data_IF_551316652738
#
_entry.id   IF_551316652738
#
_cell.length_a   1.000
_cell.length_b   1.000
_cell.length_c   1.000
_cell.angle_alpha   90.00
_cell.angle_beta   90.00
_cell.angle_gamma   90.00
#
_symmetry.space_group_name_H-M   'P 1'
#
loop_
_entity.id
_entity.type
_entity.pdbx_description
1 polymer ?
#
# COMPACT_ATOMS: atom_id res chain seq x y z
N UNK A 1 -33.81 -22.72 8.36
CA UNK A 1 -32.58 -23.50 8.70
C UNK A 1 -31.65 -23.58 9.87
N UNK A 2 -32.15 -24.52 10.51
CA UNK A 2 -31.12 -24.52 12.43
C UNK A 2 -29.30 -24.80 11.64
N UNK A 3 -28.71 -23.83 11.41
CA UNK A 3 -27.09 -23.96 11.42
C UNK A 3 -26.48 -24.25 12.60
N UNK A 4 -26.44 -25.60 12.77
CA UNK A 4 -25.16 -26.15 13.93
C UNK A 4 -24.23 -25.30 14.71
N UNK A 5 -24.78 -24.48 14.91
CA UNK A 5 -23.28 -23.94 15.76
C UNK A 5 -21.90 -24.55 16.11
N UNK A 6 -21.56 -26.08 15.89
CA UNK A 6 -21.10 -26.73 15.96
C UNK A 6 -20.37 -27.41 14.82
N UNK A 7 -20.58 -26.58 13.28
CA UNK A 7 -19.76 -27.31 12.11
C UNK A 7 -18.00 -27.03 11.93
N UNK A 8 -17.82 -25.70 12.63
CA UNK A 8 -16.78 -24.62 12.00
C UNK A 8 -15.45 -25.33 12.45
N UNK A 9 -15.37 -26.30 13.43
CA UNK A 9 -14.11 -26.54 14.26
C UNK A 9 -13.58 -27.76 13.32
N UNK A 10 -13.75 -28.49 12.57
CA UNK A 10 -12.78 -29.75 11.84
C UNK A 10 -13.12 -30.17 10.03
N UNK A 11 -12.90 -28.70 9.50
CA UNK A 11 -13.14 -29.32 7.80
C UNK A 11 -11.77 -29.24 7.63
N UNK A 12 -11.48 -30.58 6.69
CA UNK A 12 -10.12 -30.15 5.42
C UNK A 12 -10.98 -29.70 4.53
N UNK A 13 -9.70 -29.09 3.85
CA UNK A 13 -9.11 -27.68 3.12
C UNK A 13 -10.59 -28.43 1.67
N UNK A 14 -10.71 -29.29 1.03
CA UNK A 14 -11.63 -30.12 0.26
C UNK A 14 -12.87 -29.74 0.66
N UNK A 15 -13.56 -29.92 2.00
CA UNK A 15 -14.83 -30.18 2.52
C UNK A 15 -15.24 -28.72 2.65
N UNK A 16 -14.40 -27.82 3.06
CA UNK A 16 -14.42 -26.23 3.16
C UNK A 16 -14.78 -25.78 1.53
N UNK A 17 -13.96 -26.39 0.81
CA UNK A 17 -14.05 -25.96 -1.39
C UNK A 17 -15.59 -25.99 -1.48
N UNK A 18 -16.21 -27.46 -1.29
CA UNK A 18 -17.77 -27.32 -1.59
C UNK A 18 -18.93 -27.08 -0.79
N UNK A 19 -18.79 -26.45 0.46
CA UNK A 19 -18.96 -25.63 1.52
C UNK A 19 -19.42 -24.19 0.64
N UNK A 20 -18.46 -23.75 0.27
CA UNK A 20 -18.42 -22.30 -0.20
C UNK A 20 -18.73 -21.88 -1.44
N UNK A 21 -18.77 -22.68 -2.34
CA UNK A 21 -19.24 -23.07 -3.78
C UNK A 21 -20.41 -23.01 -3.63
N UNK A 22 -21.05 -23.60 -2.36
CA UNK A 22 -22.91 -23.61 -2.28
C UNK A 22 -23.95 -22.73 -2.14
N UNK A 23 -22.95 -21.71 -1.25
CA UNK A 23 -23.45 -20.80 -1.28
C UNK A 23 -24.19 -19.88 -1.93
N UNK A 24 -25.32 -19.46 -1.45
CA UNK A 24 -25.75 -17.92 -2.20
C UNK A 24 -25.28 -17.10 -1.74
N UNK A 25 -25.20 -15.43 -2.78
CA UNK A 25 -24.51 -14.21 -1.75
C UNK A 25 -24.73 -14.43 -0.74
N UNK A 26 -25.98 -13.95 -0.14
CA UNK A 26 -26.64 -13.59 1.16
C UNK A 26 -26.06 -14.49 2.62
N UNK A 27 -26.15 -15.70 2.20
CA UNK A 27 -25.11 -16.94 3.10
C UNK A 27 -24.25 -16.71 3.20
N UNK A 28 -23.32 -16.19 1.95
CA UNK A 28 -21.97 -15.95 2.50
C UNK A 28 -21.44 -14.34 3.02
N UNK A 29 -22.26 -13.40 2.95
CA UNK A 29 -22.84 -12.08 3.38
C UNK A 29 -22.70 -12.47 5.09
N UNK A 30 -23.77 -13.31 5.65
CA UNK A 30 -24.05 -13.32 7.13
C UNK A 30 -22.67 -14.29 7.53
N UNK A 31 -22.04 -14.65 6.79
CA UNK A 31 -20.88 -15.95 7.19
C UNK A 31 -20.16 -15.18 7.61
N UNK A 32 -19.30 -14.27 6.24
CA UNK A 32 -18.52 -13.33 6.75
C UNK A 32 -18.45 -12.54 8.07
N UNK A 33 -20.18 -11.62 8.01
CA UNK A 33 -20.55 -10.78 9.04
C UNK A 33 -20.37 -11.77 10.65
N UNK A 34 -20.84 -12.83 11.06
CA UNK A 34 -21.25 -13.65 11.82
C UNK A 34 -19.60 -14.63 12.24
N UNK A 35 -18.59 -14.69 11.23
CA UNK A 35 -17.23 -15.34 11.56
C UNK A 35 -16.57 -14.48 12.87
N UNK A 36 -16.41 -15.03 13.90
CA UNK A 36 -15.12 -14.52 15.26
C UNK A 36 -14.24 -14.25 14.85
N UNK A 37 -13.54 -14.58 13.73
CA UNK A 37 -12.29 -14.93 14.13
C UNK A 37 -11.69 -14.54 12.89
N UNK A 38 -10.47 -13.95 12.85
CA UNK A 38 -9.10 -13.80 11.08
C UNK A 38 -9.26 -15.25 10.90
N UNK A 39 -8.29 -16.08 11.61
CA UNK A 39 -7.75 -17.49 11.42
C UNK A 39 -8.95 -18.62 10.62
N UNK A 40 -9.97 -18.57 10.77
CA UNK A 40 -10.61 -19.31 10.23
C UNK A 40 -11.13 -18.93 8.61
N UNK A 41 -11.66 -17.70 8.16
CA UNK A 41 -11.24 -16.68 7.02
C UNK A 41 -9.98 -17.08 6.20
N UNK A 42 -8.88 -16.83 7.04
CA UNK A 42 -7.58 -16.95 6.16
C UNK A 42 -7.04 -18.28 5.86
N UNK A 43 -7.27 -19.67 6.47
CA UNK A 43 -6.80 -20.30 6.09
C UNK A 43 -7.33 -21.34 5.29
N UNK A 44 -8.76 -21.15 5.51
CA UNK A 44 -9.98 -22.21 4.86
C UNK A 44 -10.49 -21.85 3.78
N UNK A 45 -11.06 -19.88 3.57
CA UNK A 45 -11.77 -19.49 2.23
C UNK A 45 -11.25 -18.42 1.64
N UNK A 46 -9.97 -17.13 2.33
CA UNK A 46 -9.19 -17.29 1.19
C UNK A 46 -8.89 -17.30 -0.34
N UNK A 47 -8.45 -18.65 -0.39
CA UNK A 47 -7.48 -18.94 -1.14
C UNK A 47 -8.60 -19.36 -2.45
N UNK A 48 -9.88 -19.74 -2.11
CA UNK A 48 -10.83 -20.21 -2.60
C UNK A 48 -11.94 -18.99 -3.04
N UNK A 49 -12.13 -17.72 -2.54
CA UNK A 49 -12.60 -16.36 -2.68
C UNK A 49 -12.33 -15.94 -4.11
N UNK A 50 -13.24 -15.82 -5.31
CA UNK A 50 -12.38 -15.23 -7.04
C UNK A 50 -12.99 -14.31 -6.10
N UNK A 51 -12.24 -13.14 -7.07
CA UNK A 51 -12.45 -11.52 -7.63
C UNK A 51 -13.85 -11.08 -7.74
N UNK A 52 -15.09 -12.12 -8.20
CA UNK A 52 -16.06 -11.41 -8.93
C UNK A 52 -16.69 -11.99 -7.15
N UNK A 53 -16.24 -12.94 -7.00
CA UNK A 53 -17.15 -13.16 -5.54
C UNK A 53 -17.13 -11.71 -4.19
N UNK A 54 -15.54 -11.35 -4.06
CA UNK A 54 -15.44 -10.28 -3.28
C UNK A 54 -16.36 -9.12 -3.61
N UNK A 55 -15.89 -8.55 -5.26
CA UNK A 55 -16.55 -7.42 -5.44
C UNK A 55 -18.26 -8.18 -5.17
N UNK A 56 -19.07 -9.12 -5.59
CA UNK A 56 -20.45 -9.50 -5.23
C UNK A 56 -20.58 -9.07 -3.94
N UNK A 57 -19.57 -9.22 -2.79
CA UNK A 57 -20.06 -9.22 -1.34
C UNK A 57 -20.45 -7.87 -1.38
N UNK A 58 -19.14 -7.21 -1.47
CA UNK A 58 -18.69 -5.66 -1.15
C UNK A 58 -19.86 -4.76 -1.57
N UNK A 59 -20.66 -5.41 -2.70
CA UNK A 59 -21.86 -4.25 -3.32
C UNK A 59 -23.14 -4.51 -2.47
N UNK A 60 -23.48 -5.74 -1.52
CA UNK A 60 -24.20 -5.47 -1.14
C UNK A 60 -23.94 -5.25 0.56
N UNK A 61 -22.72 -4.66 0.90
CA UNK A 61 -22.43 -4.34 2.00
C UNK A 61 -22.51 -2.77 2.54
N UNK A 62 -23.18 -2.33 3.79
CA UNK A 62 -22.89 -0.97 3.89
C UNK A 62 -21.18 -0.70 4.27
N UNK A 63 -21.07 0.78 5.09
CA UNK A 63 -19.82 1.07 5.02
C UNK A 63 -19.24 0.60 5.96
N UNK A 64 -20.47 0.37 7.25
CA UNK A 64 -19.90 -0.07 8.37
C UNK A 64 -19.69 -1.47 8.34
N UNK A 65 -20.31 -2.25 7.40
CA UNK A 65 -19.75 -3.86 7.21
C UNK A 65 -18.28 -4.09 6.06
N UNK A 66 -18.34 -2.81 5.23
CA UNK A 66 -16.70 -3.51 4.94
C UNK A 66 -15.66 -2.99 5.41
N UNK A 67 -16.44 -2.28 6.76
CA UNK A 67 -14.91 -1.85 7.74
C UNK A 67 -14.83 -3.39 8.83
N UNK A 68 -16.35 -3.35 9.17
CA UNK A 68 -15.73 -4.45 10.32
C UNK A 68 -15.47 -6.03 9.58
N UNK A 69 -15.68 -6.32 8.40
CA UNK A 69 -15.48 -7.40 7.76
C UNK A 69 -13.72 -7.19 7.59
N UNK A 70 -13.39 -6.32 6.60
CA UNK A 70 -11.96 -5.64 6.74
C UNK A 70 -10.76 -6.08 7.69
N UNK A 71 -11.35 -5.44 8.52
CA UNK A 71 -10.71 -5.62 10.64
C UNK A 71 -10.44 -7.02 10.51
N UNK A 72 -11.32 -7.62 10.40
CA UNK A 72 -10.78 -9.19 10.79
C UNK A 72 -10.02 -10.19 9.95
N UNK A 73 -10.29 -9.61 8.37
CA UNK A 73 -8.76 -10.10 7.00
C UNK A 73 -7.44 -9.20 8.58
N UNK A 74 -6.35 -10.36 8.86
CA UNK A 74 -5.72 -9.67 8.92
C UNK A 74 -4.53 -10.25 7.87
N UNK A 75 -3.94 -9.14 7.23
CA UNK A 75 -2.48 -9.72 5.91
C UNK A 75 -1.51 -8.90 6.75
N UNK A 76 -0.42 -10.05 7.12
CA UNK A 76 0.93 -9.46 7.57
C UNK A 76 1.89 -10.31 6.52
N UNK A 77 2.69 -9.06 6.19
CA UNK A 77 4.07 -9.15 5.37
C UNK A 77 5.49 -8.91 5.64
N UNK A 78 6.88 -8.96 5.62
CA UNK A 78 8.15 -8.88 6.12
C UNK A 78 8.62 -8.51 4.81
N UNK A 79 9.69 -7.77 4.70
CA UNK A 79 10.83 -7.40 4.20
C UNK A 79 12.07 -6.52 5.01
N UNK A 80 12.28 -5.82 5.51
CA UNK A 80 13.06 -5.17 6.22
C UNK A 80 12.61 -5.05 7.73
N UNK A 81 11.06 -4.61 7.20
CA UNK A 81 10.39 -4.71 8.59
C UNK A 81 9.10 -5.56 8.40
N UNK A 82 8.26 -5.70 9.83
CA UNK A 82 7.05 -6.05 9.67
C UNK A 82 5.62 -5.38 9.40
N UNK A 83 4.74 -5.43 8.52
CA UNK A 83 3.80 -4.89 8.23
C UNK A 83 2.31 -5.11 8.17
N UNK A 84 1.75 -4.64 8.36
CA UNK A 84 0.12 -5.36 8.85
C UNK A 84 -0.36 -5.83 9.91
N UNK A 85 0.57 -5.49 11.11
CA UNK A 85 -0.07 -5.66 12.48
C UNK A 85 -0.72 -5.18 12.96
N UNK A 86 -1.77 -5.67 13.61
CA UNK A 86 -2.85 -5.04 14.43
C UNK A 86 -2.59 -4.25 15.38
N UNK A 87 -3.20 -2.79 15.65
CA UNK A 87 -2.60 -2.02 16.19
C UNK A 87 -1.39 -0.96 15.73
N UNK A 88 -1.46 -1.52 14.10
CA UNK A 88 -0.06 -0.61 13.80
C UNK A 88 -0.27 -0.07 12.52
N UNK A 89 -0.23 1.18 12.14
CA UNK A 89 -0.24 1.75 10.20
C UNK A 89 1.02 2.53 10.14
N UNK A 90 1.79 2.08 9.23
CA UNK A 90 2.37 2.33 8.14
C UNK A 90 2.32 3.48 7.17
N UNK A 91 3.28 4.44 6.46
CA UNK A 91 3.24 4.86 5.72
C UNK A 91 4.41 4.85 4.77
N UNK A 92 3.71 4.88 3.47
CA UNK A 92 4.83 5.55 2.53
C UNK A 92 5.14 6.69 2.30
N UNK A 93 6.62 6.66 2.76
CA UNK A 93 7.27 8.11 2.42
C UNK A 93 7.39 8.24 0.91
N UNK A 94 6.71 9.67 0.68
CA UNK A 94 6.81 10.18 -0.87
C UNK A 94 7.59 11.13 -1.21
N UNK A 95 8.88 11.10 -1.43
CA UNK A 95 9.52 12.36 -1.62
C UNK A 95 9.72 12.86 -2.88
N UNK A 96 8.92 12.73 -4.11
CA UNK A 96 8.77 13.32 -5.24
C UNK A 96 9.39 14.74 -5.38
N UNK A 97 9.96 14.95 -6.44
CA UNK A 97 10.42 16.21 -6.88
C UNK A 97 10.26 16.08 -8.02
N UNK A 98 10.10 17.38 -8.93
CA UNK A 98 9.49 17.91 -9.93
C UNK A 98 11.04 17.70 -11.05
N UNK A 99 11.73 17.44 -11.28
CA UNK A 99 13.10 17.49 -11.72
C UNK A 99 14.36 16.75 -11.21
N UNK A 100 13.45 15.25 -10.13
CA UNK A 100 14.27 14.61 -9.42
C UNK A 100 15.54 14.80 -9.17
N UNK A 101 15.95 16.44 -8.34
CA UNK A 101 16.84 17.23 -7.63
C UNK A 101 17.53 16.05 -6.45
N UNK A 102 18.38 15.54 -6.42
CA UNK A 102 18.92 14.91 -5.10
C UNK A 102 18.79 15.23 -3.63
N UNK A 103 19.18 16.83 -4.03
CA UNK A 103 18.49 17.28 -2.80
C UNK A 103 17.73 17.89 -2.21
N UNK A 104 16.68 18.13 -3.34
CA UNK A 104 15.22 18.07 -2.82
C UNK A 104 14.99 16.51 -1.97
N UNK A 105 15.03 15.52 -3.02
CA UNK A 105 14.43 14.18 -2.39
C UNK A 105 15.19 13.85 -0.94
N UNK A 106 16.26 14.06 -0.81
CA UNK A 106 16.78 14.01 0.49
C UNK A 106 16.43 14.78 1.57
N UNK A 107 16.17 16.20 1.23
CA UNK A 107 15.22 17.01 2.44
C UNK A 107 14.15 16.53 2.56
N UNK A 108 13.47 16.01 1.76
CA UNK A 108 12.15 15.27 1.73
C UNK A 108 12.17 14.46 2.67
N UNK A 109 12.95 13.15 2.46
CA UNK A 109 13.13 11.91 3.43
C UNK A 109 13.32 12.36 4.38
N UNK A 110 14.63 13.00 4.61
CA UNK A 110 14.74 13.54 6.44
C UNK A 110 13.53 14.34 7.13
N UNK A 111 13.00 15.22 6.32
CA UNK A 111 11.57 15.54 7.11
C UNK A 111 10.65 14.86 7.07
N UNK A 112 10.10 13.71 6.44
CA UNK A 112 9.03 12.59 6.76
C UNK A 112 10.00 11.76 7.59
N UNK A 113 10.90 11.17 7.98
CA UNK A 113 11.42 10.65 8.83
C UNK A 113 11.34 11.13 9.97
N UNK A 114 11.73 12.59 10.01
CA UNK A 114 11.63 13.48 11.40
C UNK A 114 10.01 13.36 12.34
N UNK A 115 8.89 12.96 11.37
CA UNK A 115 7.60 12.82 11.55
C UNK A 115 7.00 11.18 11.89
N UNK A 116 8.20 10.28 11.72
CA UNK A 116 8.00 9.03 11.77
C UNK A 116 7.28 8.36 10.38
N UNK A 117 7.58 8.83 9.21
CA UNK A 117 7.02 8.29 8.14
C UNK A 117 7.76 7.35 7.76
N UNK A 118 7.31 6.53 6.78
CA UNK A 118 8.41 5.63 5.39
C UNK A 118 8.79 4.29 6.15
N UNK A 119 8.17 3.59 7.41
CA UNK A 119 8.15 2.47 7.65
C UNK A 119 7.67 1.63 6.41
N UNK A 120 6.87 1.65 5.88
CA UNK A 120 6.03 1.20 4.26
C UNK A 120 7.31 0.85 3.36
N UNK A 121 7.76 2.48 2.76
CA UNK A 121 8.76 2.65 1.95
C UNK A 121 8.92 3.67 2.24
N UNK A 122 10.10 3.97 1.65
CA UNK A 122 10.50 5.19 0.76
C UNK A 122 10.33 5.08 -0.58
N UNK A 123 9.65 5.94 -1.72
CA UNK A 123 8.90 5.21 -2.44
C UNK A 123 9.10 6.78 -3.61
N UNK A 124 9.84 6.83 -4.42
CA UNK A 124 9.91 7.89 -5.27
C UNK A 124 9.40 7.45 -6.87
N UNK A 125 8.29 8.52 -7.37
CA UNK A 125 7.79 8.60 -8.22
C UNK A 125 8.25 9.40 -9.00
N UNK A 126 9.87 8.67 -10.08
CA UNK A 126 10.48 9.62 -10.69
C UNK A 126 9.78 10.51 -11.81
N UNK A 127 10.45 11.59 -11.87
CA UNK A 127 10.49 12.68 -13.26
C UNK A 127 10.36 12.06 -14.76
N UNK A 128 11.72 11.07 -14.69
CA UNK A 128 12.86 10.14 -15.65
C UNK A 128 12.87 8.89 -15.63
N UNK A 129 12.57 8.42 -16.97
CA UNK A 129 13.28 7.24 -17.00
C UNK A 129 14.04 6.57 -17.37
N UNK A 130 15.19 7.50 -17.32
CA UNK A 130 16.18 7.34 -18.00
C UNK A 130 17.32 5.94 -16.34
N UNK A 131 17.82 5.19 -17.25
CA UNK A 131 18.68 4.19 -16.68
C UNK A 131 19.22 4.58 -15.39
N UNK A 132 20.17 5.44 -16.05
CA UNK A 132 21.53 6.46 -15.72
C UNK A 132 20.82 6.64 -14.15
N UNK A 133 19.90 7.65 -14.37
CA UNK A 133 19.08 8.86 -13.40
C UNK A 133 18.37 7.81 -11.55
N UNK A 134 17.66 6.86 -12.65
CA UNK A 134 17.28 5.78 -11.27
C UNK A 134 17.91 5.18 -10.85
N UNK A 135 19.32 4.64 -11.36
CA UNK A 135 20.28 4.27 -10.79
C UNK A 135 20.86 5.12 -9.57
N UNK A 136 21.24 6.33 -9.87
CA UNK A 136 21.90 7.66 -9.18
C UNK A 136 20.58 8.08 -7.69
N UNK A 137 19.19 7.60 -8.21
CA UNK A 137 18.61 7.61 -7.19
C UNK A 137 18.46 6.63 -6.42
N UNK A 138 18.81 5.13 -6.58
CA UNK A 138 18.38 3.93 -6.05
C UNK A 138 19.66 3.79 -5.10
N UNK A 139 21.07 4.72 -5.39
CA UNK A 139 21.99 4.54 -4.86
C UNK A 139 21.92 5.94 -3.72
N UNK A 140 21.10 6.72 -4.11
CA UNK A 140 21.19 8.22 -3.09
C UNK A 140 20.03 7.30 -1.78
N UNK A 141 18.78 6.50 -1.84
CA UNK A 141 18.15 6.28 -0.74
C UNK A 141 18.64 5.15 -0.19
N UNK A 142 19.60 3.75 -0.62
CA UNK A 142 20.32 3.38 -0.04
C UNK A 142 21.74 3.81 0.29
N UNK A 143 22.22 4.73 0.47
CA UNK A 143 22.82 5.51 0.86
C UNK A 143 22.60 5.73 2.46
N UNK A 144 21.20 6.92 2.39
CA UNK A 144 20.61 6.73 3.39
C UNK A 144 20.19 6.31 4.29
N UNK A 145 19.58 5.16 3.73
CA UNK A 145 18.94 3.93 4.51
C UNK A 145 20.02 3.08 5.40
N UNK A 146 21.26 2.71 4.81
CA UNK A 146 22.34 2.64 5.29
C UNK A 146 23.27 3.66 6.34
N UNK A 147 22.82 4.40 5.61
CA UNK A 147 23.97 5.84 6.70
C UNK A 147 23.14 5.77 8.17
N UNK A 148 22.15 5.32 8.06
CA UNK A 148 20.67 5.48 9.62
C UNK A 148 20.20 4.21 10.41
N UNK A 149 20.62 3.17 9.27
CA UNK A 149 20.54 1.94 9.68
C UNK A 149 18.83 2.32 9.80
N UNK A 150 18.15 2.21 9.00
CA UNK A 150 16.66 2.27 9.34
C UNK A 150 16.27 1.06 8.32
N UNK A 151 15.26 0.69 9.29
CA UNK A 151 14.82 -0.56 9.04
C UNK A 151 13.82 0.10 8.20
N UNK A 152 13.71 0.16 7.06
CA UNK A 152 13.03 0.21 6.22
C UNK A 152 13.50 -0.05 4.68
N UNK A 153 12.92 0.04 3.42
CA UNK A 153 12.78 -0.36 1.78
C UNK A 153 12.56 0.72 1.27
N UNK A 154 13.56 0.96 0.32
CA UNK A 154 13.43 1.80 -0.96
C UNK A 154 12.47 1.40 -2.27
N UNK A 155 11.96 2.05 -2.85
CA UNK A 155 11.82 1.89 -4.35
C UNK A 155 11.38 2.89 -5.15
N UNK A 156 12.14 2.93 -6.36
CA UNK A 156 11.54 3.98 -7.62
C UNK A 156 10.62 3.35 -8.41
N UNK A 157 9.00 4.10 -8.50
CA UNK A 157 8.27 3.51 -9.19
C UNK A 157 8.58 4.00 -10.56
N UNK A 158 9.41 3.50 -11.03
CA UNK A 158 9.62 3.46 -12.61
C UNK A 158 8.74 1.84 -13.29
N UNK A 159 8.48 1.77 -14.69
CA UNK A 159 8.06 0.40 -15.15
C UNK A 159 9.01 -0.56 -14.89
N UNK A 160 8.47 -2.04 -14.87
CA UNK A 160 9.16 -3.12 -14.34
C UNK A 160 10.42 -3.43 -14.77
N UNK A 161 10.32 -2.91 -16.45
CA UNK A 161 11.41 -3.41 -17.20
C UNK A 161 12.37 -2.64 -16.92
N UNK A 162 12.18 -1.52 -16.58
CA UNK A 162 13.79 -0.61 -16.33
C UNK A 162 13.85 -1.10 -14.62
N UNK A 163 13.32 -1.29 -13.47
CA UNK A 163 13.63 -1.74 -12.60
C UNK A 163 14.35 -3.08 -13.06
N UNK A 164 14.00 -3.60 -13.55
CA UNK A 164 14.80 -5.60 -14.36
C UNK A 164 16.12 -4.91 -14.44
N UNK A 165 16.64 -3.92 -15.29
CA UNK A 165 17.59 -3.40 -16.32
C UNK A 165 18.34 -2.81 -14.92
N UNK A 166 18.07 -2.46 -14.16
CA UNK A 166 18.96 -1.46 -12.94
C UNK A 166 19.29 -2.35 -12.23
N UNK A 167 18.49 -3.63 -11.57
CA UNK A 167 19.09 -4.79 -11.17
C UNK A 167 20.24 -5.59 -11.84
N UNK A 168 20.19 -5.65 -13.03
CA UNK A 168 21.23 -5.99 -13.81
C UNK A 168 22.13 -5.24 -13.90
N UNK A 169 21.99 -4.04 -13.98
CA UNK A 169 23.50 -2.86 -13.55
C UNK A 169 24.21 -3.46 -12.28
N UNK A 170 23.38 -3.87 -11.25
CA UNK A 170 23.79 -3.62 -9.75
C UNK A 170 23.08 -2.88 -8.60
N UNK A 171 22.11 -2.03 -9.06
CA UNK A 171 21.33 -1.36 -8.44
C UNK A 171 20.60 -2.24 -6.92
N UNK A 172 20.70 -1.44 -5.74
CA UNK A 172 20.51 -1.74 -4.60
C UNK A 172 18.94 -1.70 -4.30
N UNK A 173 18.16 -2.63 -5.26
CA UNK A 173 16.75 -2.89 -5.17
C UNK A 173 16.16 -3.28 -3.85
N UNK A 174 15.00 -2.92 -3.13
CA UNK A 174 14.75 -3.81 -2.36
C UNK A 174 13.22 -4.01 -2.86
N UNK A 175 12.63 -3.27 -3.22
CA UNK A 175 11.23 -3.68 -3.83
C UNK A 175 11.24 -3.22 -5.29
N UNK A 176 10.40 -4.27 -6.31
CA UNK A 176 9.89 -3.50 -7.43
C UNK A 176 8.53 -3.71 -8.03
N UNK A 177 8.14 -2.34 -8.20
CA UNK A 177 7.24 -1.63 -8.14
C UNK A 177 6.40 -1.93 -9.48
N UNK A 178 5.17 -2.09 -10.05
CA UNK A 178 4.56 -1.58 -11.34
C UNK A 178 2.97 -1.20 -11.16
N UNK A 179 2.45 -1.05 -11.89
CA UNK A 179 0.89 -0.49 -11.52
C UNK A 179 0.25 -1.76 -12.15
N UNK A 180 -1.02 -2.61 -11.54
CA UNK A 180 -1.46 -3.79 -12.54
C UNK A 180 -3.04 -3.48 -12.42
N UNK A 181 -3.24 -4.31 -13.56
CA UNK A 181 -5.08 -3.94 -13.43
C UNK A 181 -6.28 -5.45 -13.56
N UNK A 182 -6.76 -5.49 -13.18
CA UNK A 182 -7.84 -6.46 -13.83
C UNK A 182 -8.12 -7.03 -14.86
N UNK A 183 -7.77 -7.04 -16.01
CA UNK A 183 -8.01 -7.58 -17.33
C UNK A 183 -6.69 -7.50 -17.90
N UNK A 184 -6.17 -8.84 -18.85
CA UNK A 184 -4.83 -8.47 -19.51
C UNK A 184 -5.08 -7.48 -20.13
N UNK A 185 -5.79 -7.10 -21.29
CA UNK A 185 -6.01 -6.18 -22.29
C UNK A 185 -5.68 -4.71 -21.73
N UNK A 186 -6.00 -4.24 -20.45
CA UNK A 186 -5.22 -3.33 -19.14
C UNK A 186 -4.05 -3.33 -18.99
N UNK A 187 -3.70 -4.73 -18.41
CA UNK A 187 -2.09 -4.93 -18.12
C UNK A 187 -1.16 -4.69 -19.69
N UNK A 188 -1.47 -4.94 -20.59
CA UNK A 188 -0.94 -5.21 -22.08
C UNK A 188 -0.94 -3.67 -22.14
N UNK A 189 -1.69 -2.61 -21.92
CA UNK A 189 -1.78 -1.55 -22.07
C UNK A 189 -0.63 -0.43 -21.47
N UNK A 190 -0.35 -1.70 -20.03
CA UNK A 190 0.86 -1.07 -19.19
C UNK A 190 1.72 -1.25 -19.83
N UNK A 191 2.24 -2.58 -20.72
CA UNK A 191 3.16 -3.27 -21.10
C UNK A 191 3.68 -4.38 -20.65
N UNK A 192 2.80 -4.68 -19.71
CA UNK A 192 3.25 -6.29 -19.03
C UNK A 192 2.09 -6.94 -19.41
N UNK A 193 2.73 -8.66 -18.79
CA UNK A 193 1.73 -9.43 -18.63
C UNK A 193 2.65 -10.12 -17.02
N UNK A 194 1.72 -11.13 -16.69
CA UNK A 194 2.45 -11.80 -15.21
C UNK A 194 3.90 -12.60 -15.46
N UNK A 195 3.94 -12.66 -16.68
CA UNK A 195 5.67 -13.44 -17.26
C UNK A 195 6.65 -12.22 -16.36
N UNK A 196 6.23 -10.82 -17.14
CA UNK A 196 7.26 -9.98 -16.80
C UNK A 196 6.92 -9.90 -15.59
N UNK A 197 6.01 -9.41 -14.45
CA UNK A 197 6.26 -9.71 -13.27
C UNK A 197 6.74 -10.61 -12.32
N UNK A 198 6.59 -11.93 -12.80
CA UNK A 198 7.21 -13.08 -12.36
C UNK A 198 8.94 -13.42 -12.52
N UNK A 199 9.33 -12.35 -13.59
CA UNK A 199 11.12 -11.97 -13.89
C UNK A 199 11.31 -11.21 -13.26
N UNK A 200 10.47 -10.10 -13.02
CA UNK A 200 10.72 -9.12 -11.84
C UNK A 200 10.68 -9.13 -10.77
N UNK A 201 9.97 -10.01 -10.02
CA UNK A 201 10.03 -11.00 -8.56
C UNK A 201 10.83 -11.98 -8.49
N UNK A 202 11.49 -12.93 -9.36
CA UNK A 202 13.04 -13.53 -9.38
C UNK A 202 14.03 -12.86 -8.87
N UNK A 203 14.10 -11.45 -10.08
CA UNK A 203 15.48 -10.62 -9.77
C UNK A 203 15.40 -10.08 -8.93
N UNK A 204 14.43 -9.63 -8.09
CA UNK A 204 14.48 -8.96 -7.09
C UNK A 204 14.77 -9.75 -5.64
N UNK A 205 14.39 -11.15 -5.87
CA UNK A 205 14.74 -12.08 -4.60
C UNK A 205 15.94 -12.84 -4.88
N UNK A 206 17.02 -12.40 -5.93
CA UNK A 206 18.47 -12.96 -5.90
C UNK A 206 19.11 -12.00 -5.18
N UNK A 207 18.50 -10.59 -5.12
CA UNK A 207 19.35 -9.48 -4.32
C UNK A 207 19.70 -10.00 -3.06
N UNK A 208 18.55 -11.04 -2.81
CA UNK A 208 18.52 -11.17 -1.39
C UNK A 208 18.80 -10.14 -0.27
N UNK A 209 18.11 -9.00 -0.21
CA UNK A 209 18.02 -7.60 0.35
C UNK A 209 17.46 -7.74 1.76
N UNK A 210 16.28 -8.08 1.51
CA UNK A 210 15.32 -8.68 2.81
C UNK A 210 16.04 -9.27 4.44
N UNK A 211 15.93 -8.38 5.34
CA UNK A 211 16.51 -9.08 6.67
C UNK A 211 15.33 -9.70 7.23
N UNK A 212 13.77 -9.66 7.33
CA UNK A 212 13.20 -9.81 8.03
C UNK A 212 12.17 -10.98 7.48
N UNK A 213 11.80 -10.29 6.29
CA UNK A 213 11.43 -11.55 4.97
C UNK A 213 11.57 -11.44 3.85
N UNK A 214 11.14 -11.51 3.02
CA UNK A 214 11.22 -11.78 1.79
C UNK A 214 10.04 -11.74 0.06
N UNK A 215 9.25 -10.57 0.91
CA UNK A 215 8.39 -9.63 -0.17
C UNK A 215 8.75 -8.96 -0.58
N UNK A 216 9.08 -9.22 -2.00
CA UNK A 216 9.76 -8.12 -2.88
C UNK A 216 8.99 -7.21 -3.59
N UNK A 217 7.64 -7.54 -3.99
CA UNK A 217 6.62 -6.81 -4.99
C UNK A 217 5.71 -5.36 -4.13
N UNK A 218 5.75 -4.36 -4.90
CA UNK A 218 4.94 -3.61 -4.84
C UNK A 218 3.97 -3.04 -5.81
N UNK A 219 2.71 -3.61 -5.92
CA UNK A 219 1.53 -2.30 -6.31
C UNK A 219 0.73 -2.09 -6.62
N UNK A 220 0.28 -0.96 -7.47
CA UNK A 220 -0.77 -0.17 -7.26
C UNK A 220 -1.78 -0.51 -8.70
N UNK A 221 -2.77 -0.14 -7.84
CA UNK A 221 -4.31 -0.49 -8.54
C UNK A 221 -5.24 0.97 -8.43
N UNK A 222 -6.23 0.93 -9.23
CA UNK A 222 -7.59 2.07 -9.04
C UNK A 222 -8.74 2.15 -9.99
N UNK A 223 -9.39 1.76 -9.24
CA UNK A 223 -10.76 2.17 -10.17
C UNK A 223 -10.68 3.33 -10.91
N UNK A 224 -11.08 2.99 -12.01
CA UNK A 224 -11.38 3.87 -13.89
C UNK A 224 -10.11 3.44 -14.35
N UNK A 225 -8.57 2.86 -14.03
CA UNK A 225 -7.43 2.38 -14.55
C UNK A 225 -8.32 2.05 -15.90
N UNK A 226 -9.24 0.28 -15.82
CA UNK A 226 -9.75 -0.75 -16.88
C UNK A 226 -10.53 -0.07 -17.76
N UNK A 227 -11.52 0.61 -17.33
CA UNK A 227 -11.99 1.74 -18.11
C UNK A 227 -11.80 2.95 -18.98
N UNK A 228 -10.62 3.43 -18.30
CA UNK A 228 -9.59 4.42 -19.18
C UNK A 228 -8.96 3.56 -19.83
N UNK A 229 -8.35 2.43 -20.32
CA UNK A 229 -7.91 1.43 -21.06
C UNK A 229 -8.79 1.35 -22.28
N UNK A 230 -10.20 1.31 -22.07
CA UNK A 230 -10.83 0.46 -23.32
C UNK A 230 -11.12 -0.40 -22.93
N UNK A 231 -10.75 -1.35 -22.10
CA UNK A 231 -10.59 -2.71 -21.40
C UNK A 231 -11.05 -3.79 -20.35
N UNK A 232 -12.63 -2.82 -19.96
CA UNK A 232 -13.39 -3.32 -18.78
C UNK A 232 -14.32 -4.29 -19.73
N UNK A 233 -14.31 -4.41 -20.86
CA UNK A 233 -15.53 -5.40 -21.38
C UNK A 233 -16.79 -5.42 -21.03
N UNK A 234 -17.04 -3.80 -20.48
CA UNK A 234 -18.61 -3.65 -19.92
C UNK A 234 -19.35 -4.44 -18.21
N UNK A 235 -17.87 -4.85 -17.70
CA UNK A 235 -17.61 -4.79 -16.12
C UNK A 235 -17.49 -3.93 -15.53
N UNK A 236 -18.20 -3.46 -14.39
CA UNK A 236 -17.87 -2.30 -13.42
C UNK A 236 -16.57 -2.23 -12.59
N UNK A 237 -16.47 -0.85 -12.51
CA UNK A 237 -15.02 -0.52 -11.95
C UNK A 237 -14.52 -1.34 -10.50
N UNK A 238 -15.56 -1.72 -10.13
CA UNK A 238 -15.14 -2.70 -8.44
C UNK A 238 -14.64 -3.99 -9.18
N UNK A 239 -15.59 -4.38 -9.71
CA UNK A 239 -14.96 -5.93 -10.05
C UNK A 239 -13.72 -6.12 -11.16
N UNK A 240 -13.45 -5.15 -11.79
CA UNK A 240 -12.26 -4.98 -12.53
C UNK A 240 -11.39 -4.73 -11.21
N UNK A 241 -11.57 -3.98 -9.97
CA UNK A 241 -10.21 -3.61 -9.20
C UNK A 241 -10.12 -4.92 -8.08
N UNK A 242 -11.14 -5.90 -7.94
CA UNK A 242 -10.86 -6.76 -7.21
C UNK A 242 -10.12 -7.71 -7.93
N UNK A 243 -10.30 -8.07 -9.36
CA UNK A 243 -9.31 -8.80 -10.03
C UNK A 243 -8.13 -8.68 -10.07
N UNK A 244 -7.45 -6.94 -10.43
CA UNK A 244 -6.62 -6.52 -9.66
C UNK A 244 -6.01 -6.95 -8.60
N UNK A 245 -6.74 -6.98 -7.07
CA UNK A 245 -6.11 -7.94 -6.32
C UNK A 245 -5.63 -9.07 -5.91
N UNK A 246 -6.69 -9.87 -7.40
CA UNK A 246 -5.98 -11.57 -7.73
C UNK A 246 -4.87 -11.58 -8.25
N UNK A 247 -4.39 -10.32 -9.05
CA UNK A 247 -3.08 -10.49 -9.69
C UNK A 247 -1.99 -10.48 -8.50
N UNK A 248 -2.22 -9.43 -7.88
CA UNK A 248 -1.32 -8.75 -6.73
C UNK A 248 -1.15 -10.32 -5.87
N UNK A 249 -2.09 -10.84 -5.14
CA UNK A 249 -1.95 -11.83 -4.20
C UNK A 249 -1.52 -13.30 -4.92
N UNK A 250 -1.22 -13.52 -6.13
CA UNK A 250 -0.41 -14.16 -6.97
C UNK A 250 1.46 -13.95 -6.67
N UNK A 251 2.07 -12.83 -6.81
CA UNK A 251 3.10 -12.79 -6.69
C UNK A 251 3.38 -12.15 -4.90
N UNK A 252 2.31 -12.52 -4.25
CA UNK A 252 2.64 -12.15 -2.56
C UNK A 252 3.66 -11.07 -2.26
N UNK A 253 2.85 -9.81 -2.32
CA UNK A 253 4.00 -8.25 -2.60
C UNK A 253 3.81 -8.05 -1.54
N UNK A 254 4.64 -7.23 -0.98
CA UNK A 254 5.22 -6.56 0.32
C UNK A 254 3.89 -5.64 0.88
N UNK A 255 3.81 -5.08 -0.12
CA UNK A 255 2.88 -3.57 -0.70
C UNK A 255 1.63 -3.62 -1.81
N UNK A 256 0.40 -3.47 -1.47
CA UNK A 256 -0.17 -3.11 -2.80
C UNK A 256 -1.17 -1.79 -1.90
N UNK A 257 -1.14 -1.03 -3.18
CA UNK A 257 -2.19 -0.01 -2.62
C UNK A 257 -3.17 0.35 -3.78
N UNK A 258 -4.82 0.37 -3.35
CA UNK A 258 -5.63 1.33 -4.46
C UNK A 258 -5.25 3.06 -4.34
N UNK A 259 -5.23 3.69 -6.06
CA UNK A 259 -5.31 4.86 -5.96
C UNK A 259 -6.36 5.20 -5.66
N UNK A 260 -7.13 5.80 -4.91
CA UNK A 260 -8.47 5.64 -4.98
C UNK A 260 -8.87 7.97 -5.43
N UNK A 261 -9.24 8.25 -6.28
CA UNK A 261 -9.37 9.51 -6.46
C UNK A 261 -8.29 10.64 -7.23
N UNK A 262 -7.58 9.49 -7.64
CA UNK A 262 -6.53 10.16 -8.14
C UNK A 262 -6.97 10.50 -9.78
N UNK A 263 -7.72 9.32 -10.93
CA UNK A 263 -7.79 9.97 -12.27
C UNK A 263 -8.58 11.03 -12.23
N UNK A 264 -9.69 10.83 -11.86
CA UNK A 264 -10.45 12.00 -12.37
C UNK A 264 -11.94 11.90 -11.66
N UNK A 265 -13.03 13.04 -11.59
CA UNK A 265 -14.51 12.95 -11.83
C UNK A 265 -14.82 12.44 -12.41
N UNK A 266 -14.30 11.89 -13.56
CA UNK A 266 -14.94 11.21 -14.87
C UNK A 266 -15.18 9.43 -14.09
N UNK A 267 -14.74 9.15 -13.05
CA UNK A 267 -14.80 7.42 -12.42
C UNK A 267 -15.13 7.78 -11.36
N UNK A 268 -14.77 8.41 -9.95
CA UNK A 268 -15.07 9.05 -9.10
C UNK A 268 -15.59 10.63 -8.89
N UNK A 269 -16.81 11.01 -9.11
CA UNK A 269 -17.06 12.62 -9.26
C UNK A 269 -17.21 13.47 -7.69
N UNK A 270 -17.13 12.65 -6.55
CA UNK A 270 -17.72 13.36 -5.56
C UNK A 270 -16.95 12.79 -4.33
N UNK A 271 -16.75 13.54 -3.08
CA UNK A 271 -16.21 12.92 -2.00
C UNK A 271 -16.27 11.59 -1.50
N UNK A 272 -17.80 11.48 -1.54
CA UNK A 272 -19.05 10.20 -0.70
C UNK A 272 -18.96 9.13 -1.87
N UNK A 273 -18.19 9.43 -3.09
CA UNK A 273 -17.80 8.24 -4.14
C UNK A 273 -16.59 7.96 -3.77
N UNK A 274 -15.46 8.59 -3.42
CA UNK A 274 -13.96 8.76 -3.26
C UNK A 274 -14.21 7.75 -1.78
N UNK A 275 -14.94 7.72 -1.13
CA UNK A 275 -14.86 7.21 0.67
C UNK A 275 -15.63 5.93 0.39
N UNK A 276 -16.41 5.67 -0.62
CA UNK A 276 -16.91 4.61 -1.04
C UNK A 276 -16.27 3.37 -1.44
N UNK A 277 -15.55 3.54 -2.33
CA UNK A 277 -14.59 3.42 -3.33
C UNK A 277 -13.11 2.78 -2.95
N UNK A 278 -12.68 3.84 -1.67
CA UNK A 278 -11.88 3.14 -1.31
C UNK A 278 -11.94 2.23 0.06
N UNK A 279 -13.08 2.89 0.93
CA UNK A 279 -13.83 1.06 1.84
C UNK A 279 -14.02 -0.48 0.98
N UNK A 280 -14.62 -0.14 -0.45
CA UNK A 280 -14.74 -1.58 -0.98
C UNK A 280 -13.42 -2.17 -1.41
N UNK A 281 -12.23 -1.41 -1.87
CA UNK A 281 -11.05 -1.71 -2.29
C UNK A 281 -10.86 -2.18 -1.17
N UNK A 282 -10.18 -1.54 -0.29
CA UNK A 282 -9.74 -2.21 1.30
C UNK A 282 -10.71 -3.02 1.27
N UNK A 283 -11.70 -3.56 1.74
CA UNK A 283 -12.27 -4.95 1.90
C UNK A 283 -12.21 -6.05 1.03
N UNK A 284 -12.39 -5.53 -0.32
CA UNK A 284 -11.83 -6.58 -1.35
C UNK A 284 -10.36 -7.15 -1.08
N UNK A 285 -9.35 -6.25 -1.30
CA UNK A 285 -7.89 -6.66 -1.02
C UNK A 285 -7.62 -7.21 -0.14
N UNK A 286 -8.07 -7.08 1.60
CA UNK A 286 -8.01 -7.56 2.22
C UNK A 286 -8.88 -9.02 2.23
N UNK A 287 -9.84 -9.45 1.78
CA UNK A 287 -10.69 -10.15 1.77
C UNK A 287 -10.30 -11.53 0.86
N UNK A 288 -9.67 -11.04 0.09
CA UNK A 288 -8.01 -11.50 -0.97
C UNK A 288 -6.96 -11.82 -0.32
N UNK A 289 -6.63 -11.62 0.62
CA UNK A 289 -5.37 -11.88 1.21
C UNK A 289 -4.47 -11.24 0.99
N UNK A 290 -4.33 -9.70 -0.07
CA UNK A 290 -4.08 -8.95 -0.58
C UNK A 290 -3.15 -7.76 1.07
N UNK A 291 -2.07 -7.05 0.85
CA UNK A 291 -1.48 -6.38 2.27
C UNK A 291 -1.97 -4.76 1.81
N UNK A 292 -3.42 -4.30 1.47
CA UNK A 292 -4.00 -3.61 1.27
C UNK A 292 -3.32 -2.30 2.30
N UNK A 293 -2.74 -1.27 1.43
CA UNK A 293 -3.12 0.25 1.93
C UNK A 293 -3.48 0.95 0.60
N UNK A 294 -3.94 2.32 0.46
CA UNK A 294 -4.69 3.16 0.55
C UNK A 294 -4.39 4.46 0.17
N UNK A 295 -3.93 4.89 -1.37
CA UNK A 295 -3.50 6.27 -1.47
C UNK A 295 -4.94 7.40 -1.30
N UNK A 296 -5.17 7.92 -0.18
CA UNK A 296 -6.03 8.98 0.09
C UNK A 296 -6.26 9.96 -0.51
N UNK A 297 -6.32 10.05 -1.66
CA UNK A 297 -6.14 11.20 -2.29
C UNK A 297 -7.44 12.10 -3.58
N UNK A 298 -7.35 13.15 -4.02
CA UNK A 298 -8.43 13.46 -4.78
C UNK A 298 -7.64 14.35 -5.90
N UNK A 299 -8.50 14.69 -7.07
CA UNK A 299 -7.54 15.79 -7.96
C UNK A 299 -8.60 17.08 -7.41
N UNK A 300 -7.72 18.38 -7.91
CA UNK A 300 -8.47 19.60 -7.55
C UNK A 300 -9.96 19.84 -8.50
N UNK A 301 -10.08 18.59 -9.56
CA UNK A 301 -11.51 19.18 -10.35
C UNK A 301 -12.29 18.10 -10.25
N UNK A 302 -12.51 17.29 -8.91
CA UNK A 302 -13.67 16.35 -8.60
C UNK A 302 -14.07 17.18 -7.37
N UNK A 303 -15.09 16.59 -7.04
CA UNK A 303 -16.29 17.29 -6.05
C UNK A 303 -15.95 16.70 -4.69
N UNK A 304 -14.53 17.06 -4.23
CA UNK A 304 -14.05 16.90 -2.71
C UNK A 304 -13.01 17.26 -2.54
N UNK A 305 -12.73 17.51 -1.27
CA UNK A 305 -11.49 18.01 -0.54
C UNK A 305 -10.93 17.58 0.59
N UNK A 306 -9.96 18.15 1.24
CA UNK A 306 -9.12 17.32 2.60
C UNK A 306 -10.24 16.93 3.73
N UNK A 307 -11.53 17.16 3.87
CA UNK A 307 -12.36 16.60 4.65
C UNK A 307 -13.16 15.61 4.13
N UNK A 308 -12.95 15.56 3.28
CA UNK A 308 -13.05 14.19 2.69
C UNK A 308 -11.98 13.40 2.97
N UNK A 309 -10.65 13.58 2.65
CA UNK A 309 -9.83 12.98 2.82
C UNK A 309 -9.61 12.77 4.05
N UNK A 310 -9.53 12.90 5.20
CA UNK A 310 -9.70 12.83 6.60
C UNK A 310 -11.03 12.02 7.23
N UNK A 311 -12.08 11.53 6.70
CA UNK A 311 -13.24 10.93 6.71
C UNK A 311 -12.53 9.81 6.17
N UNK A 312 -12.32 9.68 5.44
CA UNK A 312 -11.73 7.94 4.65
C UNK A 312 -10.22 7.31 5.12
N UNK A 313 -9.28 8.32 5.87
CA UNK A 313 -8.33 7.77 5.97
C UNK A 313 -8.98 7.20 7.60
N UNK A 314 -9.52 8.29 8.11
CA UNK A 314 -10.09 7.39 9.44
C UNK A 314 -11.21 6.39 10.12
N UNK A 315 -12.09 6.16 8.17
CA UNK A 315 -12.65 4.91 8.15
C UNK A 315 -11.89 3.72 8.18
N UNK A 316 -10.78 4.10 7.14
CA UNK A 316 -9.78 2.82 6.50
C UNK A 316 -8.49 2.41 7.42
N UNK A 317 -8.56 3.50 8.90
CA UNK A 317 -7.50 3.05 9.67
C UNK A 317 -8.42 2.33 11.26
N UNK A 318 -9.80 2.24 11.16
CA UNK A 318 -10.50 1.57 11.63
C UNK A 318 -10.71 0.48 11.59
N UNK A 319 -10.59 0.26 9.99
CA UNK A 319 -11.04 -0.83 9.09
C UNK A 319 -9.57 -1.63 9.11
N UNK A 320 -8.60 -1.74 9.71
CA UNK A 320 -7.06 -1.90 9.83
C UNK A 320 -6.40 -1.94 8.70
N UNK A 321 -6.55 -0.88 7.82
CA UNK A 321 -5.74 -0.40 6.67
C UNK A 321 -4.13 -0.09 6.59
N UNK A 322 -3.80 -1.10 6.09
CA UNK A 322 -2.24 -1.50 6.47
C UNK A 322 -0.85 -0.42 5.75
N UNK A 323 -1.14 0.59 5.27
CA UNK A 323 -0.55 1.76 5.13
C UNK A 323 -1.56 2.98 4.20
N UNK A 324 -0.74 4.44 4.53
CA UNK A 324 -1.30 5.59 4.04
C UNK A 324 0.23 5.71 3.02
N UNK A 325 -0.37 7.34 2.38
CA UNK A 325 0.77 8.10 2.10
C UNK A 325 1.54 9.01 2.88
N UNK A 326 2.20 9.54 3.09
CA UNK A 326 2.84 10.54 3.49
C UNK A 326 4.10 11.72 2.89
N UNK A 327 3.13 12.84 2.45
CA UNK A 327 3.92 13.65 1.40
C UNK A 327 3.58 15.03 2.43
N UNK A 328 4.72 15.47 2.00
CA UNK A 328 4.67 17.28 2.70
C UNK A 328 3.56 18.12 1.98
N UNK A 329 3.22 18.46 3.33
CA UNK A 329 1.93 18.94 3.15
C UNK A 329 1.00 18.32 2.45
N UNK A 330 0.90 17.44 2.12
CA UNK A 330 -0.31 16.36 1.68
C UNK A 330 -1.04 17.03 -0.05
N UNK A 331 0.27 17.61 -0.51
CA UNK A 331 0.41 18.33 -2.11
C UNK A 331 1.60 17.55 -2.51
N UNK A 332 1.06 16.84 -3.71
CA UNK A 332 2.32 16.22 -4.68
C UNK A 332 2.56 17.43 -5.52
N UNK A 333 3.58 17.95 -5.52
CA UNK A 333 4.09 19.16 -6.61
C UNK A 333 4.21 18.43 -7.88
N UNK A 334 4.32 17.17 -7.70
CA UNK A 334 5.26 17.01 -9.33
C UNK A 334 3.69 15.87 -10.03
N UNK A 335 3.24 15.35 -9.34
CA UNK A 335 1.59 14.50 -9.64
C UNK A 335 0.33 15.27 -9.84
N UNK A 336 0.43 16.44 -9.04
CA UNK A 336 -0.32 17.71 -9.25
C UNK A 336 -2.03 17.01 -8.63
N UNK A 337 -1.96 16.21 -7.54
CA UNK A 337 -2.64 15.97 -6.46
C UNK A 337 -2.65 15.92 -5.37
N UNK A 338 -3.52 16.03 -4.55
CA UNK A 338 -3.87 16.18 -2.76
C UNK A 338 -4.03 14.72 -2.43
N UNK A 339 -3.06 14.28 -1.36
CA UNK A 339 -3.46 12.90 -0.32
C UNK A 339 -3.12 13.72 1.12
N UNK A 340 -2.63 12.31 1.64
CA UNK A 340 -2.25 12.61 2.89
C UNK A 340 -0.93 12.85 3.12
N UNK A 341 -0.63 13.75 4.52
CA UNK A 341 0.53 14.12 4.75
C UNK A 341 1.14 13.67 5.30
N UNK A 342 2.77 13.63 6.57
CA UNK A 342 3.42 13.70 7.20
C UNK A 342 2.09 13.28 8.87
N UNK A 343 1.60 14.72 8.68
CA UNK A 343 1.15 14.85 10.15
C UNK A 343 -0.37 13.94 10.05
N UNK A 344 -1.20 13.62 8.90
CA UNK A 344 -2.09 12.58 8.82
C UNK A 344 -1.96 11.27 9.55
N UNK A 345 -0.73 11.09 9.45
CA UNK A 345 -0.27 9.84 10.21
C UNK A 345 -0.35 9.85 11.56
N UNK A 346 0.30 11.12 12.25
CA UNK A 346 0.60 11.15 13.48
C UNK A 346 -0.87 11.35 13.94
N UNK A 347 -1.34 11.54 13.63
CA UNK A 347 -3.09 12.14 13.69
C UNK A 347 -3.94 10.74 13.85
N UNK A 348 -4.06 9.69 13.08
CA UNK A 348 -3.99 8.41 12.88
C UNK A 348 -3.82 7.92 14.36
N UNK A 349 -2.50 8.28 14.36
CA UNK A 349 -1.60 6.91 15.38
C UNK A 349 -1.61 7.53 16.77
N UNK A 350 -2.43 8.53 17.25
CA UNK A 350 -2.86 9.40 18.16
C UNK A 350 -3.83 8.89 18.82
N UNK A 351 -4.95 9.29 17.96
CA UNK A 351 -6.61 9.13 18.30
C UNK A 351 -6.95 7.67 17.77
N UNK A 352 -6.35 7.25 17.32
CA UNK A 352 -6.50 5.37 17.48
C UNK A 352 -5.69 4.61 17.74
N UNK A 353 -4.91 5.09 18.57
CA UNK A 353 -3.54 4.13 19.57
C UNK A 353 -2.69 3.47 18.27
N UNK A 354 -2.35 3.90 17.88
CA UNK A 354 -1.81 3.04 16.33
C UNK A 354 -0.72 3.32 16.71
N UNK A 355 0.71 2.39 16.24
CA UNK A 355 1.91 2.63 16.33
C UNK A 355 2.58 2.04 14.89
N UNK A 356 3.44 2.89 14.28
CA UNK A 356 4.36 2.39 13.43
C UNK A 356 5.04 0.86 13.30
N UNK A 357 5.34 0.83 11.79
CA UNK A 357 5.95 -0.78 12.41
C UNK A 357 6.95 -0.76 13.33
N UNK A 358 7.05 -2.42 14.07
CA UNK A 358 8.01 -2.68 15.70
C UNK A 358 9.46 -1.62 15.21
N UNK A 359 9.90 -2.77 14.33
CA UNK A 359 11.36 -2.41 13.69
C UNK A 359 11.55 -0.51 13.94
N UNK A 360 10.83 0.21 12.98
CA UNK A 360 10.57 1.31 12.48
C UNK A 360 10.51 1.96 13.78
N UNK A 361 9.72 1.29 14.83
CA UNK A 361 9.06 2.22 16.04
C UNK A 361 10.57 2.14 17.08
N UNK A 362 11.18 1.01 16.97
CA UNK A 362 12.20 0.99 18.11
C UNK A 362 13.76 1.89 17.32
N UNK A 363 13.54 2.21 15.79
CA UNK A 363 14.53 3.16 15.21
C UNK A 363 14.28 4.61 15.77
N UNK A 364 13.13 4.67 15.42
CA UNK A 364 12.68 6.43 16.68
C UNK A 364 12.58 6.53 17.13
N UNK A 365 12.60 5.40 18.47
CA UNK A 365 13.12 6.25 19.60
C UNK A 365 14.63 5.86 19.90
N UNK A 366 15.46 5.28 19.39
CA UNK A 366 17.14 5.04 19.56
C UNK A 366 17.16 6.65 18.88
N UNK A 367 16.54 6.73 17.87
CA UNK A 367 17.31 8.23 17.30
C UNK A 367 16.65 9.37 17.40
N UNK A 368 15.98 9.17 18.75
CA UNK A 368 15.15 10.16 19.64
C UNK A 368 14.05 11.38 18.84
N UNK A 369 13.66 10.48 18.00
CA UNK A 369 12.76 11.65 17.32
C UNK A 369 11.12 11.07 17.83
N UNK A 370 10.85 10.09 18.23
CA UNK A 370 9.86 9.54 18.62
C UNK A 370 10.06 9.03 20.97
N UNK A 371 9.38 9.63 21.40
CA UNK A 371 9.28 9.50 22.98
C UNK A 371 8.92 7.82 23.02
N UNK A 372 8.83 7.18 24.28
CA UNK A 372 8.11 6.13 24.59
C UNK A 372 6.59 5.98 24.34
N UNK A 373 6.15 6.77 24.15
CA UNK A 373 4.48 7.20 24.34
C UNK A 373 4.25 7.17 22.63
N UNK A 374 5.45 6.90 21.85
CA UNK A 374 4.89 7.70 20.12
C UNK A 374 4.88 8.87 19.93
N UNK A 375 5.19 9.95 20.46
CA UNK A 375 5.23 11.24 20.80
C UNK A 375 6.36 11.84 19.65
N UNK A 376 6.41 12.42 18.69
CA UNK A 376 7.40 13.62 17.91
C UNK A 376 8.17 14.20 18.69
N UNK A 377 9.63 14.18 19.02
CA UNK A 377 10.18 14.77 19.88
C UNK A 377 10.28 16.32 19.05
N UNK A 378 10.74 17.52 19.89
CA UNK A 378 11.26 18.65 18.98
C UNK A 378 12.65 18.47 18.45
N UNK A 379 12.83 18.76 16.92
CA UNK A 379 14.50 18.60 16.57
C UNK A 379 14.90 19.93 16.49
N UNK A 380 16.37 19.50 17.09
CA UNK A 380 16.81 20.55 17.17
C UNK A 380 18.20 20.71 16.05
N UNK A 381 19.19 21.75 15.95
CA UNK A 381 19.76 21.59 15.20
C UNK A 381 21.30 20.70 15.19
N UNK A 382 21.05 20.37 16.71
CA UNK A 382 22.53 19.19 17.14
C UNK A 382 21.93 17.80 16.77
N UNK A 383 20.44 17.56 15.96
CA UNK A 383 19.92 16.00 16.16
C UNK A 383 20.65 15.37 14.72
N UNK A 384 21.02 13.72 14.99
CA UNK A 384 21.74 13.20 14.32
C UNK A 384 21.59 13.15 13.03
N UNK A 385 20.53 13.27 12.79
CA UNK A 385 20.23 13.27 10.98
C UNK A 385 20.23 14.26 10.38
N UNK A 386 20.75 15.64 10.88
CA UNK A 386 20.37 16.72 10.73
C UNK A 386 22.78 16.88 10.39
N UNK A 387 23.09 16.14 11.67
CA UNK A 387 24.51 16.65 12.32
C UNK A 387 25.30 15.60 11.13
N UNK A 388 24.70 14.51 10.67
CA UNK A 388 25.41 13.06 9.77
C UNK A 388 24.70 13.60 7.98
N UNK A 389 23.98 14.04 7.60
CA UNK A 389 24.13 14.60 6.44
C UNK A 389 24.80 14.13 5.53
N UNK A 390 24.88 13.57 4.83
CA UNK A 390 25.55 13.41 3.79
C UNK A 390 26.57 14.67 3.34
N UNK A 391 27.39 14.82 3.41
CA UNK A 391 28.17 16.11 2.68
C UNK A 391 28.07 16.26 1.65
N UNK A 392 28.02 15.81 0.42
CA UNK A 392 27.74 15.93 -1.01
C UNK A 392 26.55 16.72 -1.20
N UNK A 393 25.41 15.84 -0.54
CA UNK A 393 24.60 16.85 -0.35
C UNK A 393 23.84 18.23 0.36
N UNK A 394 24.84 18.71 1.14
CA UNK A 394 24.78 19.74 1.87
C UNK A 394 25.74 20.89 1.16
N UNK A 395 26.78 20.45 0.41
CA UNK A 395 27.05 21.38 -0.34
C UNK A 395 26.96 21.93 -2.02
N UNK A 396 26.34 23.23 -1.90
CA UNK A 396 26.11 23.86 -3.33
C UNK A 396 27.02 24.00 -3.99
N UNK A 397 27.07 23.05 -5.19
CA UNK A 397 27.91 23.25 -6.34
C UNK A 397 27.57 24.89 -6.76
#
# INVERSE_FOLDING_TARGET
LKIKKNACLWLSSAETNQMIFRFCLAPFLVLLLLLPTSEILAQAAIPEITPEMAAAVSKLMRNQDLILVAKKCKVITAFRDTIGLPGHISTRLQPNHPTDDPRGIAASIVDGLLYGSGDAVIGINPATDSIPALMDLYFLVDEIINQYQIPTQSCILTHVTNQIQVIEKGAPVDLVFQSIAGTEKANKSFGIDLAVLAEAQSAALSLNRGTVGNNVMYFETGQGSVLSANANFGVDQQTCEARAYAVARHFSPLLSNTVVGFIGPEYLYDGKQIIRAGLEDHFCGKLLGVPLGCDVCYTNHAEADQDDMDTLMTLLANAGLTFIMGIPGADDIMLNYQTTSFHDALYLRKVLGLRAAPEFEQWLKQMNIMDEKGNVQPVTGAHRMLQNMPKHLLSAS
#
